data_IF_978251106333
#
_entry.id   IF_978251106333
#
_cell.length_a   1.000
_cell.length_b   1.000
_cell.length_c   1.000
_cell.angle_alpha   90.00
_cell.angle_beta   90.00
_cell.angle_gamma   90.00
#
_symmetry.space_group_name_H-M   'P 1'
#
loop_
_entity.id
_entity.type
_entity.pdbx_description
1 polymer ?
#
# COMPACT_ATOMS: atom_id res chain seq x y z
N UNK A 1 25.06 18.82 13.51
CA UNK A 1 25.25 17.75 12.02
C UNK A 1 23.69 17.68 11.42
N UNK A 2 24.10 17.48 9.78
CA UNK A 2 23.11 17.25 9.21
C UNK A 2 22.09 15.59 9.34
N UNK A 3 20.62 15.95 9.66
CA UNK A 3 20.06 14.31 9.96
C UNK A 3 19.83 13.19 9.05
N UNK A 4 20.72 12.14 9.43
CA UNK A 4 20.41 11.49 8.15
C UNK A 4 19.17 10.76 8.47
N UNK A 5 18.44 11.29 7.52
CA UNK A 5 16.71 10.57 8.01
C UNK A 5 17.14 8.57 7.66
N UNK A 6 17.60 8.39 6.61
CA UNK A 6 17.79 7.27 6.19
C UNK A 6 18.08 6.46 7.29
N UNK A 7 19.30 6.52 7.89
CA UNK A 7 19.91 5.93 9.11
C UNK A 7 18.92 6.12 10.32
N UNK A 8 18.60 7.02 10.62
CA UNK A 8 17.02 7.11 11.80
C UNK A 8 15.96 6.01 11.28
N UNK A 9 15.80 6.06 9.90
CA UNK A 9 14.13 5.38 9.89
C UNK A 9 14.75 3.78 9.72
N UNK A 10 16.09 3.33 9.16
CA UNK A 10 16.50 1.84 9.94
C UNK A 10 16.39 1.36 11.05
N UNK A 11 17.26 2.45 12.15
CA UNK A 11 17.07 2.26 13.19
C UNK A 11 15.71 2.07 13.94
N UNK A 12 15.22 2.95 13.82
CA UNK A 12 13.41 3.04 14.55
C UNK A 12 13.01 1.76 14.11
N UNK A 13 12.63 1.54 12.77
CA UNK A 13 12.00 0.49 12.72
C UNK A 13 12.72 -1.36 13.04
N UNK A 14 14.04 -1.11 13.26
CA UNK A 14 14.61 -2.51 13.32
C UNK A 14 14.86 -2.28 15.10
N UNK A 15 14.15 -1.14 15.74
CA UNK A 15 14.07 -1.56 17.14
C UNK A 15 12.37 -2.12 17.48
N UNK A 16 12.01 -1.89 16.64
CA UNK A 16 9.86 -2.38 16.94
C UNK A 16 10.07 -3.26 15.63
N UNK A 17 10.64 -4.50 15.12
CA UNK A 17 10.21 -5.24 14.25
C UNK A 17 8.80 -5.78 14.11
N UNK A 18 8.36 -5.89 13.35
CA UNK A 18 6.95 -6.46 12.78
C UNK A 18 6.03 -5.67 13.26
N UNK A 19 6.06 -4.18 13.94
CA UNK A 19 5.13 -3.09 13.48
C UNK A 19 5.85 -2.39 12.81
N UNK A 20 4.11 -2.03 12.01
CA UNK A 20 3.87 -1.24 10.92
C UNK A 20 3.68 0.25 11.44
N UNK A 21 4.36 1.48 10.46
CA UNK A 21 4.40 2.58 10.64
C UNK A 21 4.37 3.00 9.51
N UNK A 22 3.44 4.22 9.23
CA UNK A 22 2.87 5.23 8.43
C UNK A 22 4.34 6.23 8.81
N UNK A 23 4.47 6.59 7.08
CA UNK A 23 6.13 7.53 7.10
C UNK A 23 5.36 8.90 7.60
N UNK A 24 4.16 9.38 8.25
CA UNK A 24 3.81 10.44 9.23
C UNK A 24 4.31 10.43 10.63
N UNK A 25 3.78 8.94 10.88
CA UNK A 25 4.14 8.61 12.56
C UNK A 25 5.94 8.51 12.73
N UNK A 26 6.37 8.07 11.36
CA UNK A 26 8.08 7.97 11.26
C UNK A 26 8.53 9.43 11.67
N UNK A 27 7.88 10.57 10.87
CA UNK A 27 8.19 11.52 10.42
C UNK A 27 7.79 12.29 12.13
N UNK A 28 6.85 12.45 12.40
CA UNK A 28 6.50 13.08 13.85
C UNK A 28 7.31 12.29 15.01
N UNK A 29 8.06 10.97 15.24
CA UNK A 29 8.97 10.86 15.65
C UNK A 29 10.08 11.34 15.62
N UNK A 30 10.40 11.34 14.72
CA UNK A 30 12.18 12.01 14.06
C UNK A 30 12.34 13.25 14.18
N UNK A 31 10.64 14.25 14.45
CA UNK A 31 10.69 15.49 14.57
C UNK A 31 10.63 15.76 16.23
N UNK A 32 10.32 14.59 16.96
CA UNK A 32 10.21 14.65 18.32
C UNK A 32 11.61 14.25 19.08
N UNK A 33 12.22 13.58 18.59
CA UNK A 33 13.47 13.15 19.18
C UNK A 33 14.63 13.15 18.49
N UNK A 34 14.53 14.42 17.09
CA UNK A 34 15.69 14.76 16.66
C UNK A 34 15.39 16.28 16.92
N UNK A 35 14.87 16.75 17.29
CA UNK A 35 14.71 18.30 17.42
C UNK A 35 15.64 19.10 17.01
N UNK A 36 17.07 19.26 17.31
CA UNK A 36 17.88 20.48 17.03
C UNK A 36 18.07 20.07 15.42
N UNK A 37 18.55 18.52 15.17
CA UNK A 37 18.60 18.99 13.76
C UNK A 37 17.30 19.03 13.20
N UNK A 38 16.02 18.86 13.14
CA UNK A 38 14.64 19.43 12.54
C UNK A 38 14.49 21.04 12.92
N UNK A 39 14.81 21.47 13.72
CA UNK A 39 15.12 22.93 13.47
C UNK A 39 16.24 23.21 12.82
N UNK A 40 17.43 23.11 12.82
CA UNK A 40 18.63 23.35 12.04
C UNK A 40 18.34 22.81 10.34
N UNK A 41 17.19 21.95 10.20
CA UNK A 41 16.93 21.83 8.80
C UNK A 41 15.77 22.76 8.37
N UNK A 42 14.97 23.31 9.28
CA UNK A 42 14.32 24.67 9.01
C UNK A 42 14.25 25.86 8.67
N UNK A 43 15.53 26.17 9.67
CA UNK A 43 16.48 27.39 9.55
C UNK A 43 17.48 27.48 8.20
N UNK A 44 17.99 26.19 7.52
CA UNK A 44 18.44 26.04 6.10
C UNK A 44 17.56 26.45 4.65
N UNK A 45 16.28 25.91 5.27
CA UNK A 45 15.28 25.70 4.18
C UNK A 45 14.83 27.48 4.10
N UNK A 46 14.35 27.76 2.51
CA UNK A 46 13.70 28.70 2.30
C UNK A 46 12.31 28.82 2.39
N UNK A 47 11.87 27.51 1.95
CA UNK A 47 10.35 27.06 2.15
C UNK A 47 9.67 26.38 3.27
N UNK A 48 10.54 26.39 4.25
CA UNK A 48 9.87 25.80 5.59
C UNK A 48 9.83 27.07 6.02
N UNK A 49 8.16 27.02 7.12
CA UNK A 49 8.20 28.28 7.60
C UNK A 49 7.74 27.77 8.84
N UNK A 50 7.02 26.57 9.12
CA UNK A 50 6.09 26.13 10.44
C UNK A 50 6.77 24.80 10.18
N UNK A 51 6.29 23.90 11.56
CA UNK A 51 6.62 22.72 12.09
C UNK A 51 5.65 21.91 11.63
N UNK A 52 4.77 22.09 11.32
CA UNK A 52 3.93 21.16 10.07
C UNK A 52 4.39 20.71 8.73
N UNK A 53 4.69 22.04 8.34
CA UNK A 53 5.26 21.67 6.85
C UNK A 53 6.73 20.99 6.79
N UNK A 54 7.55 20.88 8.05
CA UNK A 54 8.72 20.50 8.17
C UNK A 54 8.15 19.06 8.43
N UNK A 55 7.13 18.24 9.46
CA UNK A 55 7.00 16.98 9.16
C UNK A 55 6.36 16.26 7.61
N UNK A 56 5.70 17.52 6.84
CA UNK A 56 5.26 16.79 5.52
C UNK A 56 6.38 17.15 4.62
N UNK A 57 7.82 17.87 5.08
CA UNK A 57 8.64 17.32 4.11
C UNK A 57 9.85 16.09 4.50
N UNK A 58 9.38 15.95 6.06
CA UNK A 58 10.42 14.96 6.26
C UNK A 58 9.12 13.62 5.98
N UNK A 59 8.13 13.48 5.66
CA UNK A 59 7.13 12.40 4.92
C UNK A 59 7.51 12.16 3.82
N UNK A 60 7.79 13.53 2.86
CA UNK A 60 7.63 13.25 1.21
C UNK A 60 9.48 13.10 1.23
N UNK A 61 10.32 12.76 1.77
CA UNK A 61 11.63 12.44 1.94
C UNK A 61 11.63 11.10 2.65
N UNK A 62 11.26 10.67 3.40
CA UNK A 62 11.23 9.21 3.84
C UNK A 62 10.03 8.40 2.64
N UNK A 63 9.23 8.44 1.78
CA UNK A 63 8.58 8.30 0.88
C UNK A 63 9.69 8.09 -0.21
N UNK A 64 10.35 9.25 -0.66
CA UNK A 64 11.38 8.94 -2.06
C UNK A 64 11.92 8.18 -1.83
N UNK A 65 12.71 8.07 -0.43
CA UNK A 65 14.03 7.48 -0.56
C UNK A 65 13.51 6.20 -0.40
N UNK A 66 12.20 5.53 -0.04
CA UNK A 66 12.08 4.55 0.40
C UNK A 66 12.61 3.37 -0.96
N UNK A 67 12.57 3.55 -2.60
CA UNK A 67 13.16 2.45 -3.02
C UNK A 67 14.36 1.90 -2.97
N UNK A 68 15.36 3.07 -2.78
CA UNK A 68 16.82 3.15 -2.69
C UNK A 68 16.80 2.24 -1.18
N UNK A 69 16.20 2.77 -0.23
CA UNK A 69 16.42 1.95 1.17
C UNK A 69 16.23 0.55 1.24
N UNK A 70 15.29 0.02 0.49
CA UNK A 70 14.56 -1.35 -0.18
C UNK A 70 15.40 -2.24 -0.46
N UNK A 71 16.44 -1.73 -2.00
CA UNK A 71 17.52 -2.08 -2.50
C UNK A 71 18.42 -2.02 -1.56
N UNK A 72 18.58 -1.36 -0.37
CA UNK A 72 20.02 -1.66 -0.04
C UNK A 72 19.61 -2.50 1.70
N UNK A 73 18.22 -2.73 2.23
CA UNK A 73 17.86 -3.29 3.18
C UNK A 73 16.94 -3.92 2.80
N UNK A 74 16.49 -5.37 2.57
CA UNK A 74 15.64 -6.28 1.51
C UNK A 74 14.62 -6.47 3.33
N UNK A 75 15.03 -6.13 4.67
CA UNK A 75 14.45 -6.32 5.34
C UNK A 75 13.54 -5.33 5.61
N UNK A 76 13.71 -3.96 5.01
CA UNK A 76 12.73 -3.15 5.08
C UNK A 76 11.57 -3.32 4.29
N UNK A 77 10.69 -3.51 4.65
CA UNK A 77 9.15 -3.74 3.78
C UNK A 77 8.17 -2.83 3.84
N UNK A 78 7.32 -2.86 3.12
CA UNK A 78 6.06 -2.11 3.20
C UNK A 78 4.76 -2.84 2.90
N UNK A 79 3.78 -2.20 2.97
CA UNK A 79 2.07 -3.10 3.12
C UNK A 79 2.17 -2.19 1.58
N UNK A 80 1.02 -2.97 0.72
CA UNK A 80 0.72 -2.53 -0.69
C UNK A 80 -0.65 -1.74 0.04
N UNK A 81 -1.51 -1.42 1.05
CA UNK A 81 -2.75 -0.30 0.84
C UNK A 81 -2.39 0.86 1.22
N UNK A 82 -3.09 2.04 0.82
CA UNK A 82 -2.83 3.35 1.85
C UNK A 82 -3.83 3.56 2.87
N UNK A 83 -3.08 4.06 4.07
CA UNK A 83 -1.60 4.68 4.22
C UNK A 83 -0.70 3.70 3.86
N UNK A 84 0.46 4.16 2.84
CA UNK A 84 1.55 2.88 3.22
C UNK A 84 2.24 2.54 4.42
N UNK A 85 2.60 1.75 4.87
CA UNK A 85 3.22 1.01 6.26
C UNK A 85 4.14 0.69 6.17
N UNK A 86 5.16 0.98 7.11
CA UNK A 86 6.88 0.80 6.81
C UNK A 86 6.96 0.11 7.68
N UNK A 87 7.67 -1.50 8.14
CA UNK A 87 8.14 -2.32 9.41
C UNK A 87 9.44 -2.82 8.61
N UNK A 88 9.81 -3.55 9.49
CA UNK A 88 11.52 -4.03 9.36
C UNK A 88 10.94 -5.72 10.10
N UNK A 89 11.28 -6.80 8.82
CA UNK A 89 11.13 -8.31 9.03
C UNK A 89 12.60 -8.98 8.73
N UNK A 90 12.79 -10.03 9.58
CA UNK A 90 13.87 -10.63 8.21
C UNK A 90 13.15 -11.90 7.76
N UNK A 91 12.06 -11.80 8.03
CA UNK A 91 11.25 -12.78 7.19
C UNK A 91 11.31 -13.09 6.06
N UNK A 92 11.75 -14.28 5.15
CA UNK A 92 11.08 -13.82 3.74
C UNK A 92 10.00 -13.89 3.42
N UNK A 93 9.42 -13.37 1.87
CA UNK A 93 8.19 -12.99 1.80
C UNK A 93 7.55 -14.34 1.92
N UNK A 94 8.00 -15.40 1.33
CA UNK A 94 7.50 -17.26 1.28
C UNK A 94 7.02 -17.11 2.98
N UNK A 95 7.68 -16.71 3.61
CA UNK A 95 7.87 -17.35 5.20
C UNK A 95 6.55 -16.08 5.79
N UNK A 96 6.22 -14.78 5.36
CA UNK A 96 5.34 -13.91 5.39
C UNK A 96 4.09 -14.64 5.46
N UNK A 97 3.93 -14.77 4.17
CA UNK A 97 2.63 -15.48 3.16
C UNK A 97 2.56 -16.57 3.84
N UNK A 98 2.92 -17.45 4.31
CA UNK A 98 3.11 -18.69 4.92
C UNK A 98 2.32 -18.77 6.33
N UNK A 99 2.92 -17.09 6.99
CA UNK A 99 2.59 -17.44 8.89
C UNK A 99 1.05 -16.24 8.67
N UNK A 100 1.05 -15.68 7.01
CA UNK A 100 -0.28 -15.34 7.28
C UNK A 100 -1.78 -16.14 6.69
N UNK A 101 -0.96 -17.26 6.26
CA UNK A 101 -2.38 -18.00 5.74
C UNK A 101 -2.57 -19.43 6.77
N UNK A 102 -1.47 -19.06 7.47
CA UNK A 102 -1.39 -20.13 9.09
C UNK A 102 -2.12 -19.59 10.19
N UNK A 103 -1.66 -18.17 10.20
CA UNK A 103 -2.85 -17.17 11.09
C UNK A 103 -4.23 -17.12 10.98
N UNK A 104 -4.45 -17.23 9.19
CA UNK A 104 -6.18 -17.03 9.03
C UNK A 104 -6.75 -18.27 9.31
N UNK A 105 -5.98 -19.19 9.30
CA UNK A 105 -7.34 -20.34 9.39
C UNK A 105 -7.52 -20.62 11.28
N UNK A 106 -7.06 -19.61 12.35
CA UNK A 106 -7.14 -19.22 13.52
C UNK A 106 -8.24 -18.68 14.00
N UNK A 107 -8.49 -17.11 12.76
CA UNK A 107 -9.86 -16.84 13.06
C UNK A 107 -11.24 -16.58 12.40
N UNK A 108 -11.02 -18.00 11.85
CA UNK A 108 -12.18 -18.19 11.25
C UNK A 108 -13.38 -18.68 11.70
N UNK A 109 -14.07 -18.15 13.12
CA UNK A 109 -15.04 -17.73 13.99
C UNK A 109 -16.28 -17.08 13.87
N UNK A 110 -15.60 -15.70 13.17
CA UNK A 110 -16.60 -14.67 13.05
C UNK A 110 -16.77 -13.60 11.90
N UNK A 111 -16.10 -14.75 10.56
CA UNK A 111 -16.28 -14.44 9.30
C UNK A 111 -16.92 -15.27 8.26
N UNK A 112 -18.09 -15.87 8.20
CA UNK A 112 -18.84 -16.49 6.50
C UNK A 112 -18.91 -15.36 6.02
N UNK A 113 -17.90 -14.55 5.47
CA UNK A 113 -18.03 -14.03 4.41
C UNK A 113 -17.67 -15.01 3.23
N UNK A 114 -18.60 -16.08 3.15
CA UNK A 114 -18.80 -17.17 1.54
C UNK A 114 -17.86 -15.99 0.84
N UNK A 115 -16.64 -16.72 0.24
CA UNK A 115 -16.21 -16.76 -1.15
C UNK A 115 -17.48 -16.58 -1.94
N UNK A 116 -17.64 -14.48 -1.54
CA UNK A 116 -18.74 -14.46 -3.22
C UNK A 116 -17.91 -14.68 -4.11
N UNK A 117 -18.78 -15.45 -4.78
CA UNK A 117 -18.02 -16.07 -5.95
C UNK A 117 -18.77 -14.65 -6.77
N UNK A 118 -17.77 -14.03 -7.46
CA UNK A 118 -17.71 -13.23 -8.16
C UNK A 118 -18.58 -13.12 -9.02
N UNK A 119 -18.88 -14.50 -9.67
CA UNK A 119 -19.92 -14.63 -11.06
C UNK A 119 -21.04 -15.03 -10.61
N UNK A 120 -21.38 -14.64 -9.32
CA UNK A 120 -23.07 -14.03 -8.31
C UNK A 120 -23.17 -13.31 -8.69
N UNK A 121 -22.12 -11.69 -8.68
CA UNK A 121 -22.37 -10.65 -8.26
C UNK A 121 -23.11 -10.53 -10.04
N UNK A 122 -22.57 -10.68 -10.85
CA UNK A 122 -22.93 -10.56 -12.23
C UNK A 122 -24.36 -10.06 -12.46
N UNK A 123 -25.16 -11.14 -12.27
CA UNK A 123 -26.64 -11.03 -12.54
C UNK A 123 -27.23 -9.99 -11.63
N UNK A 124 -26.92 -9.74 -9.97
CA UNK A 124 -26.75 -8.65 -9.24
C UNK A 124 -27.12 -7.07 -10.17
N UNK A 125 -25.84 -7.11 -10.60
CA UNK A 125 -25.43 -5.56 -11.12
C UNK A 125 -25.85 -5.74 -12.30
N UNK A 126 -26.16 -6.75 -13.08
CA UNK A 126 -27.32 -6.35 -14.47
C UNK A 126 -28.91 -6.51 -14.29
N UNK A 127 -29.22 -6.86 -13.01
CA UNK A 127 -30.56 -6.03 -12.66
C UNK A 127 -30.43 -4.59 -12.12
N UNK A 128 -29.20 -4.21 -11.20
CA UNK A 128 -29.45 -3.19 -10.35
C UNK A 128 -29.25 -1.82 -12.21
N UNK A 129 -28.35 -2.44 -12.85
CA UNK A 129 -28.20 -1.57 -14.01
C UNK A 129 -29.29 -0.82 -14.60
N UNK A 130 -30.19 -2.51 -14.42
CA UNK A 130 -31.28 -2.37 -15.88
C UNK A 130 -32.32 -1.27 -15.06
N UNK A 131 -32.79 -1.77 -13.80
CA UNK A 131 -33.27 -1.08 -12.41
C UNK A 131 -33.39 0.65 -12.11
N UNK A 132 -31.89 0.80 -12.13
CA UNK A 132 -31.44 2.09 -12.03
C UNK A 132 -31.14 3.02 -13.35
N UNK A 133 -30.46 2.07 -14.43
CA UNK A 133 -30.40 3.06 -15.13
C UNK A 133 -31.13 2.87 -16.33
N UNK A 134 -31.81 2.15 -16.83
CA UNK A 134 -32.32 1.36 -17.77
C UNK A 134 -31.43 0.84 -18.87
N UNK A 135 -30.33 0.28 -18.51
CA UNK A 135 -29.05 -0.44 -19.30
C UNK A 135 -29.22 -1.63 -19.13
N UNK A 136 -29.12 -2.21 -20.36
CA UNK A 136 -28.84 -3.63 -21.03
C UNK A 136 -27.62 -3.92 -20.59
N UNK A 137 -26.86 -4.66 -19.91
CA UNK A 137 -25.99 -5.34 -19.61
C UNK A 137 -25.33 -6.73 -19.98
N UNK A 138 -24.61 -7.01 -20.64
CA UNK A 138 -24.14 -8.46 -21.27
C UNK A 138 -22.90 -8.42 -21.00
N UNK A 139 -22.13 -9.94 -20.20
CA UNK A 139 -20.81 -10.09 -20.07
C UNK A 139 -20.27 -10.78 -21.42
N UNK A 140 -19.58 -10.09 -21.75
CA UNK A 140 -18.38 -10.56 -22.24
C UNK A 140 -17.76 -11.88 -22.75
N UNK A 141 -17.57 -12.73 -21.55
CA UNK A 141 -16.38 -13.38 -21.23
C UNK A 141 -17.79 -14.95 -21.02
N UNK A 142 -18.74 -14.82 -21.51
CA UNK A 142 -20.09 -15.72 -21.95
C UNK A 142 -20.18 -16.42 -23.19
N UNK A 143 -19.32 -15.08 -23.88
CA UNK A 143 -18.53 -15.31 -25.69
C UNK A 143 -17.57 -16.45 -25.40
N UNK A 144 -17.48 -17.62 -25.50
CA UNK A 144 -16.38 -18.73 -25.54
C UNK A 144 -15.84 -17.71 -26.93
N UNK A 145 -14.96 -16.64 -26.52
CA UNK A 145 -14.00 -16.23 -27.96
C UNK A 145 -12.96 -16.92 -28.25
N UNK A 146 -12.83 -17.73 -28.97
CA UNK A 146 -10.91 -18.49 -29.43
C UNK A 146 -9.77 -16.68 -29.38
N UNK A 147 -10.64 -16.14 -29.29
CA UNK A 147 -9.78 -14.72 -29.69
C UNK A 147 -9.51 -13.95 -28.34
N UNK A 148 -8.59 -14.17 -27.64
CA UNK A 148 -8.25 -13.23 -26.43
C UNK A 148 -7.72 -11.64 -27.09
N UNK A 149 -7.80 -11.57 -28.17
CA UNK A 149 -6.72 -10.58 -29.05
C UNK A 149 -7.86 -9.52 -29.59
N UNK A 150 -7.70 -8.09 -29.23
CA UNK A 150 -8.62 -7.37 -30.13
C UNK A 150 -8.30 -7.22 -31.95
N UNK A 151 -8.74 -6.73 -32.44
CA UNK A 151 -8.48 -6.47 -33.73
C UNK A 151 -7.34 -5.87 -34.11
N UNK A 152 -6.39 -5.25 -33.36
CA UNK A 152 -5.09 -4.64 -33.76
C UNK A 152 -4.18 -5.64 -33.15
N UNK A 153 -4.46 -6.86 -32.56
CA UNK A 153 -3.53 -7.74 -31.58
C UNK A 153 -3.08 -6.86 -30.41
N UNK A 154 -3.76 -6.59 -29.75
CA UNK A 154 -3.40 -6.02 -28.36
C UNK A 154 -3.85 -6.81 -27.47
N UNK A 155 -3.99 -7.29 -26.25
CA UNK A 155 -4.56 -7.39 -25.04
C UNK A 155 -5.30 -6.57 -24.67
N UNK A 156 -6.44 -7.00 -24.67
CA UNK A 156 -7.79 -6.07 -24.35
C UNK A 156 -8.28 -6.35 -22.67
N UNK A 157 -7.89 -5.44 -21.81
CA UNK A 157 -8.02 -5.72 -20.07
C UNK A 157 -10.40 -5.58 -20.73
N UNK A 158 -10.29 -7.03 -20.57
CA UNK A 158 -11.86 -7.26 -20.92
C UNK A 158 -12.82 -6.40 -19.29
N UNK A 159 -13.82 -4.98 -19.97
CA UNK A 159 -14.43 -5.16 -18.93
C UNK A 159 -15.29 -6.52 -18.93
N UNK A 160 -15.76 -6.58 -17.16
CA UNK A 160 -16.95 -8.02 -16.94
C UNK A 160 -17.99 -7.73 -17.05
N UNK A 161 -18.32 -6.38 -17.38
CA UNK A 161 -19.42 -5.93 -18.62
C UNK A 161 -19.56 -4.92 -18.91
N UNK A 162 -20.88 -5.11 -20.44
CA UNK A 162 -20.50 -4.20 -21.15
C UNK A 162 -22.15 -3.96 -21.26
#
# INVERSE_FOLDING_TARGET
MALNLAKVLIAYLKDRPEEKFTARQIAEWVFATFPAECQAKKASSKFITNDAELVQQLVAEISSQRPVLQKRHLELKTTEGRPRKYYYSERTDSAEVAAVESAGTTSAADASASKVDEHALYPLLSQYLWEEFGVFSKRIDEKRSSNKRGPNGNRWLYPDVV
#
